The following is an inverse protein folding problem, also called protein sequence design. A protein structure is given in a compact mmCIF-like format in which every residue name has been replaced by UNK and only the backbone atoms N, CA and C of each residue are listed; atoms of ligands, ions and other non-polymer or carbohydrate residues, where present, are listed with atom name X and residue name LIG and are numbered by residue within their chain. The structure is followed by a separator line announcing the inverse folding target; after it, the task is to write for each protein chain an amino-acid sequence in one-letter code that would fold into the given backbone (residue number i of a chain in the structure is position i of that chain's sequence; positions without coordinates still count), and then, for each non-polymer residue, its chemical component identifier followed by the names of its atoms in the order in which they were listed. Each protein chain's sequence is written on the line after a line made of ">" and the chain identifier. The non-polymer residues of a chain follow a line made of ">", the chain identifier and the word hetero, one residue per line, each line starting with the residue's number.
data_IF_967420433207
#
_entry.id   IF_967420433207
#
_cell.length_a   1.000
_cell.length_b   1.000
_cell.length_c   1.000
_cell.angle_alpha   90.00
_cell.angle_beta   90.00
_cell.angle_gamma   90.00
#
_symmetry.space_group_name_H-M   'P 1'
#
loop_
_entity.id
_entity.type
_entity.pdbx_description
1 polymer ?
#
# COMPACT_ATOMS: atom_id res chain seq x y z
N UNK A 1 -1.12 -19.24 8.34
CA UNK A 1 -1.38 -18.42 9.29
C UNK A 1 -2.43 -17.26 8.05
N UNK A 2 -2.46 -16.40 8.38
CA UNK A 2 -3.56 -15.23 7.65
C UNK A 2 -2.79 -13.85 7.66
N UNK A 3 -1.97 -13.55 6.28
CA UNK A 3 -1.45 -12.53 6.37
C UNK A 3 -2.01 -11.58 5.27
N UNK A 4 -2.45 -10.30 5.61
CA UNK A 4 -2.84 -9.06 4.99
C UNK A 4 -1.91 -7.91 4.93
N UNK A 5 -1.85 -8.12 3.31
CA UNK A 5 -0.16 -7.27 2.94
C UNK A 5 -1.11 -6.02 2.32
N UNK A 6 -1.07 -4.66 2.47
CA UNK A 6 -1.29 -3.75 2.10
C UNK A 6 -0.21 -2.87 0.84
N UNK A 7 -1.33 -2.40 0.59
CA UNK A 7 0.07 -2.24 -1.05
C UNK A 7 -0.34 -1.55 -2.28
N UNK A 8 -0.08 -0.07 -2.28
CA UNK A 8 -0.86 0.10 -3.63
C UNK A 8 -0.33 -0.45 -5.21
N UNK A 9 0.60 -0.83 -5.58
CA UNK A 9 0.85 -1.64 -6.79
C UNK A 9 0.99 -3.43 -6.47
N UNK A 10 0.62 -3.41 -7.61
CA UNK A 10 -0.06 -5.39 -7.51
C UNK A 10 -0.43 -6.02 -8.76
N UNK A 11 0.01 -6.80 -9.42
CA UNK A 11 -0.52 -7.03 -11.20
C UNK A 11 -1.53 -7.15 -11.42
N UNK A 12 -2.24 -6.47 -12.39
CA UNK A 12 -0.87 -6.84 -13.64
C UNK A 12 -0.20 -5.52 -13.70
N UNK A 13 0.03 -4.50 -13.23
CA UNK A 13 0.99 -3.67 -12.83
C UNK A 13 2.50 -4.71 -13.20
N UNK A 14 3.24 -4.19 -14.18
CA UNK A 14 4.63 -5.04 -14.54
C UNK A 14 5.74 -3.97 -14.12
N UNK A 15 5.52 -2.80 -12.78
CA UNK A 15 6.49 -2.36 -12.12
C UNK A 15 7.04 -3.26 -10.69
N UNK A 16 8.75 -2.68 -10.61
CA UNK A 16 9.21 -3.59 -9.82
C UNK A 16 8.44 -3.59 -8.33
N UNK A 17 7.31 -2.67 -7.64
CA UNK A 17 7.05 -2.88 -6.85
C UNK A 17 5.22 -3.85 -6.51
N UNK A 18 5.25 -3.79 -7.45
CA UNK A 18 4.20 -4.71 -8.05
C UNK A 18 4.83 -6.65 -8.04
N UNK A 19 5.83 -6.61 -8.90
CA UNK A 19 6.23 -7.64 -9.15
C UNK A 19 6.21 -8.31 -7.79
N UNK A 20 7.41 -7.43 -6.89
CA UNK A 20 7.98 -8.01 -5.76
C UNK A 20 6.93 -8.19 -4.70
N UNK A 21 5.95 -7.45 -4.61
CA UNK A 21 5.05 -7.71 -3.90
C UNK A 21 4.16 -8.93 -4.05
N UNK A 22 4.04 -9.13 -5.48
CA UNK A 22 3.39 -10.70 -5.66
C UNK A 22 4.08 -12.13 -5.85
N UNK A 23 5.75 -11.76 -5.63
CA UNK A 23 6.24 -12.75 -5.27
C UNK A 23 6.17 -13.27 -3.67
N UNK A 24 6.09 -12.03 -2.99
CA UNK A 24 6.09 -12.43 -1.56
C UNK A 24 5.02 -12.95 -1.28
N UNK A 25 3.64 -12.77 -1.79
CA UNK A 25 2.56 -13.21 -1.54
C UNK A 25 2.40 -14.55 -2.30
N UNK A 26 3.07 -14.56 -3.44
CA UNK A 26 3.11 -16.35 -3.97
C UNK A 26 3.80 -17.33 -3.30
N UNK A 27 4.81 -16.74 -2.79
CA UNK A 27 5.66 -17.74 -1.54
C UNK A 27 4.91 -18.03 -0.62
N UNK A 28 4.60 -16.75 0.20
CA UNK A 28 3.42 -17.44 1.53
C UNK A 28 2.49 -18.25 0.99
N UNK A 29 1.72 -17.98 -0.28
CA UNK A 29 0.59 -18.90 -0.80
C UNK A 29 1.11 -20.47 -0.60
N UNK A 30 2.33 -20.73 -1.28
CA UNK A 30 2.75 -22.07 -1.45
C UNK A 30 3.42 -22.50 -0.58
N UNK A 31 3.79 -22.03 1.07
CA UNK A 31 3.89 -22.62 2.68
C UNK A 31 2.26 -22.10 3.00
N UNK A 32 1.63 -22.74 2.18
CA UNK A 32 -0.06 -22.60 2.70
C UNK A 32 -0.51 -22.26 4.01
N UNK A 33 -0.17 -20.25 3.68
CA UNK A 33 -0.35 -19.27 4.42
C UNK A 33 -1.53 -18.96 3.31
N UNK A 34 -2.75 -18.24 4.01
CA UNK A 34 -3.76 -17.85 3.29
C UNK A 34 -3.38 -16.19 3.12
N UNK A 35 -3.57 -15.13 2.11
CA UNK A 35 -2.92 -13.96 2.06
C UNK A 35 -4.01 -12.94 1.68
N UNK A 36 -4.40 -11.96 1.65
CA UNK A 36 -5.07 -11.33 1.42
C UNK A 36 -3.93 -9.89 1.29
N UNK A 37 -4.25 -9.33 -0.25
CA UNK A 37 -3.92 -8.26 -0.99
C UNK A 37 -4.59 -7.24 -0.72
N UNK A 38 -4.38 -5.97 -0.24
CA UNK A 38 -5.57 -4.57 -0.38
C UNK A 38 -4.67 -4.38 -0.92
N UNK A 39 -5.08 -3.51 -2.66
CA UNK A 39 -4.30 -2.78 -3.48
C UNK A 39 -5.13 -1.91 -4.02
N UNK A 40 -4.93 -0.89 -5.17
CA UNK A 40 -5.97 -0.40 -6.00
C UNK A 40 -6.05 -0.73 -7.31
N UNK A 41 -6.86 -0.08 -8.04
CA UNK A 41 -7.02 -0.43 -9.45
C UNK A 41 -5.79 -0.29 -10.36
N UNK A 42 -5.51 -1.19 -11.15
CA UNK A 42 -4.08 -1.28 -11.88
C UNK A 42 -4.02 0.13 -12.77
N UNK A 43 -2.89 1.27 -12.16
CA UNK A 43 -2.76 2.51 -12.87
C UNK A 43 -1.70 2.89 -13.37
N UNK A 44 -0.75 2.24 -13.55
CA UNK A 44 0.83 2.61 -13.14
C UNK A 44 1.55 2.03 -14.86
N UNK A 45 1.97 3.65 -15.29
CA UNK A 45 2.69 4.28 -14.93
C UNK A 45 1.83 5.62 -15.41
N UNK A 46 0.84 5.29 -16.00
CA UNK A 46 -0.02 6.62 -17.15
C UNK A 46 -1.05 7.15 -15.69
N UNK A 47 -1.47 6.82 -15.28
CA UNK A 47 -2.26 6.73 -14.28
C UNK A 47 -3.40 6.57 -14.84
N UNK A 48 -4.21 5.87 -15.50
CA UNK A 48 -5.21 5.07 -15.92
C UNK A 48 -5.31 4.10 -15.64
N UNK A 49 -6.46 3.41 -15.29
CA UNK A 49 -7.22 2.35 -15.04
C UNK A 49 -6.89 1.77 -16.27
N UNK A 50 -6.18 0.49 -16.12
CA UNK A 50 -5.89 -1.10 -17.35
C UNK A 50 -7.12 -1.56 -18.09
N UNK A 51 -7.52 -1.38 -18.93
CA UNK A 51 -8.33 -2.40 -19.73
C UNK A 51 -8.97 -3.24 -19.00
N UNK A 52 -10.42 -3.92 -18.83
CA UNK A 52 -10.72 -4.64 -18.22
C UNK A 52 -10.88 -4.12 -17.11
N UNK A 53 -10.29 -3.49 -15.87
CA UNK A 53 -10.45 -2.99 -14.44
C UNK A 53 -11.24 -1.46 -14.30
N UNK A 54 -11.78 -1.68 -13.19
CA UNK A 54 -12.80 -0.26 -13.09
C UNK A 54 -12.50 -0.23 -11.25
N UNK A 55 -12.19 1.40 -11.11
CA UNK A 55 -12.07 2.04 -10.13
C UNK A 55 -13.10 1.97 -9.42
N UNK A 56 -13.62 0.57 -8.85
CA UNK A 56 -14.78 0.75 -7.75
C UNK A 56 -14.33 0.54 -6.38
N UNK A 57 -15.67 0.92 -5.77
CA UNK A 57 -15.36 1.42 -4.10
C UNK A 57 -14.49 -0.01 -3.63
N UNK A 58 -14.88 -1.15 -4.12
CA UNK A 58 -14.48 -2.45 -3.62
C UNK A 58 -14.55 -3.39 -4.88
N UNK A 59 -13.31 -4.12 -5.49
CA UNK A 59 -13.45 -4.81 -5.96
C UNK A 59 -12.51 -6.46 -5.66
N UNK A 60 -13.46 -7.76 -6.10
CA UNK A 60 -12.38 -9.00 -5.25
C UNK A 60 -12.27 -9.85 -6.37
N UNK A 61 -11.03 -10.51 -6.12
CA UNK A 61 -10.52 -11.18 -7.38
C UNK A 61 -9.76 -11.99 -6.97
N UNK A 62 -9.32 -13.17 -7.27
CA UNK A 62 -8.34 -14.00 -7.02
C UNK A 62 -7.10 -14.97 -8.11
N UNK A 63 -5.67 -14.51 -7.44
CA UNK A 63 -4.94 -14.66 -8.44
C UNK A 63 -3.82 -15.30 -7.97
N UNK A 64 -3.69 -16.71 -8.73
CA UNK A 64 -2.58 -17.56 -7.55
C UNK A 64 -3.32 -17.71 -6.14
N UNK A 65 -4.27 -18.07 -6.13
CA UNK A 65 -4.43 -18.49 -4.62
C UNK A 65 -4.35 -17.15 -3.79
N UNK A 66 -4.05 -16.27 -4.02
CA UNK A 66 -4.04 -14.61 -3.68
C UNK A 66 -5.44 -14.24 -3.39
N UNK A 67 -6.02 -13.46 -2.47
CA UNK A 67 -7.20 -12.66 -2.36
C UNK A 67 -6.87 -11.28 -2.46
N UNK A 68 -7.27 -10.79 -3.80
CA UNK A 68 -6.76 -9.22 -4.05
C UNK A 68 -8.11 -9.12 -3.92
N UNK A 69 -8.21 -7.50 -2.87
CA UNK A 69 -9.15 -6.55 -2.62
C UNK A 69 -8.39 -5.27 -3.31
N UNK A 70 -9.08 -4.68 -4.11
CA UNK A 70 -8.86 -3.38 -5.08
C UNK A 70 -10.12 -2.27 -4.61
N UNK A 71 -9.22 -1.51 -3.75
CA UNK A 71 -9.97 -0.50 -3.34
C UNK A 71 -10.04 0.68 -3.93
N UNK A 72 -11.23 1.65 -4.05
CA UNK A 72 -11.45 2.95 -5.06
C UNK A 72 -10.25 4.48 -4.38
N UNK A 73 -9.31 4.79 -5.14
CA UNK A 73 -8.07 5.54 -5.47
C UNK A 73 -8.75 7.02 -5.77
N UNK A 74 -8.43 8.07 -6.24
CA UNK A 74 -8.22 9.26 -6.65
C UNK A 74 -7.03 8.90 -7.43
N UNK A 75 -7.06 8.39 -8.65
CA UNK A 75 -6.11 7.37 -10.06
C UNK A 75 -5.68 8.96 -10.48
N UNK A 76 -4.16 9.47 -10.60
CA UNK A 76 -4.21 10.52 -11.79
C UNK A 76 -2.69 9.92 -12.20
N UNK A 77 -2.17 10.53 -13.45
CA UNK A 77 -1.10 10.62 -13.60
C UNK A 77 0.06 10.86 -12.62
N UNK A 78 1.22 10.48 -12.96
CA UNK A 78 2.27 11.35 -11.74
C UNK A 78 3.05 12.44 -12.07
N UNK A 79 1.82 13.35 -12.12
CA UNK A 79 1.97 14.76 -12.50
C UNK A 79 1.69 15.49 -10.60
N UNK A 80 2.55 16.58 -10.93
CA UNK A 80 2.34 17.47 -9.73
C UNK A 80 1.96 16.88 -7.83
N UNK A 81 2.96 17.44 -7.05
CA UNK A 81 3.34 16.99 -6.10
C UNK A 81 0.96 17.18 -5.36
N UNK A 82 0.69 17.72 -5.43
CA UNK A 82 -0.76 18.15 -4.57
C UNK A 82 -1.77 16.52 -5.31
N UNK A 83 -1.51 16.35 -6.42
CA UNK A 83 -2.68 15.27 -6.92
C UNK A 83 -1.90 14.30 -6.48
N UNK A 84 -0.46 13.63 -6.75
CA UNK A 84 -0.35 12.71 -6.06
C UNK A 84 0.06 12.18 -4.28
N UNK A 85 -0.70 13.51 -3.80
CA UNK A 85 -0.56 13.80 -1.88
C UNK A 85 -1.74 13.14 -2.02
N UNK A 86 -3.16 13.60 -2.82
CA UNK A 86 -4.32 13.65 -2.77
C UNK A 86 -4.88 11.68 -3.45
N UNK A 87 -4.23 11.45 -3.90
CA UNK A 87 -4.46 9.69 -4.65
C UNK A 87 -3.20 8.91 -3.56
N UNK A 88 -2.46 8.99 -2.84
CA UNK A 88 -2.01 8.24 -1.92
C UNK A 88 -2.51 8.55 -0.31
N UNK A 89 -3.11 9.35 -0.06
CA UNK A 89 -4.23 9.62 1.12
C UNK A 89 -5.48 9.09 0.64
N UNK A 90 -6.19 9.44 -0.35
CA UNK A 90 -7.54 8.23 -0.90
C UNK A 90 -7.01 6.83 -0.78
N UNK A 91 -5.86 6.36 -1.06
CA UNK A 91 -5.66 5.28 -0.84
C UNK A 91 -5.62 4.56 0.85
N UNK A 92 -4.76 5.46 1.21
CA UNK A 92 -4.85 5.22 2.70
C UNK A 92 -6.21 4.93 3.30
N UNK A 93 -7.25 5.82 2.99
CA UNK A 93 -8.36 6.12 3.37
C UNK A 93 -9.08 4.98 3.44
N UNK A 94 -9.79 4.74 2.08
CA UNK A 94 -9.56 3.32 1.49
C UNK A 94 -9.56 2.04 1.88
N UNK A 95 -8.35 1.74 1.99
CA UNK A 95 -7.36 0.37 2.68
C UNK A 95 -8.10 0.36 4.04
N UNK A 96 -7.42 1.57 4.85
CA UNK A 96 -7.94 1.67 6.27
C UNK A 96 -9.79 1.14 6.34
N UNK A 97 -10.26 1.70 5.32
CA UNK A 97 -11.61 1.53 5.49
C UNK A 97 -12.27 -0.32 5.45
N UNK A 98 -11.17 -0.38 3.97
CA UNK A 98 -12.03 -2.05 3.66
C UNK A 98 -11.24 -2.91 4.26
N UNK A 99 -10.46 -2.55 4.60
CA UNK A 99 -9.37 -3.05 5.43
C UNK A 99 -10.30 -4.28 6.89
N UNK A 100 -11.03 -3.37 7.33
CA UNK A 100 -11.93 -3.43 8.87
C UNK A 100 -12.27 -4.69 8.34
N UNK A 101 -12.54 -4.68 6.91
CA UNK A 101 -13.97 -5.96 6.78
C UNK A 101 -13.32 -7.05 6.11
N UNK A 102 -11.50 -7.05 6.24
CA UNK A 102 -11.21 -8.23 6.46
C UNK A 102 -10.86 -9.32 7.19
N UNK A 103 -11.93 -10.26 7.31
CA UNK A 103 -11.92 -11.04 8.64
C UNK A 103 -10.53 -11.52 9.41
N UNK A 104 -10.52 -12.43 10.18
CA UNK A 104 -9.64 -12.26 11.48
C UNK A 104 -7.98 -12.89 10.17
N UNK A 105 -7.38 -12.08 10.68
CA UNK A 105 -5.61 -12.43 10.51
C UNK A 105 -4.85 -12.80 11.27
N UNK A 106 -3.58 -12.61 11.27
CA UNK A 106 -2.69 -12.89 12.47
C UNK A 106 -1.12 -12.20 12.28
N UNK A 107 -1.44 -11.22 11.05
CA UNK A 107 -0.14 -10.60 10.73
C UNK A 107 -0.98 -9.40 9.76
N UNK A 108 -0.41 -8.29 9.76
CA UNK A 108 -0.67 -7.14 9.05
C UNK A 108 1.19 -6.77 8.48
N UNK A 109 1.14 -6.98 6.70
CA UNK A 109 2.12 -6.46 6.27
C UNK A 109 2.22 -4.79 5.69
N UNK A 110 2.77 -3.64 5.71
CA UNK A 110 2.48 -2.42 5.27
C UNK A 110 3.98 -2.34 4.26
N UNK A 111 3.61 -2.04 2.81
CA UNK A 111 4.77 -1.79 2.18
C UNK A 111 5.71 -0.32 1.77
N UNK A 112 6.69 0.29 1.82
CA UNK A 112 6.87 1.51 0.75
C UNK A 112 7.53 1.05 -0.30
N UNK A 113 7.07 1.96 -1.22
CA UNK A 113 7.50 3.74 -1.12
C UNK A 113 6.61 4.42 -0.41
N UNK A 114 5.22 4.03 -0.49
CA UNK A 114 4.21 4.74 -0.48
C UNK A 114 4.04 4.89 1.21
N UNK A 115 4.05 5.78 2.03
CA UNK A 115 4.78 6.13 3.84
C UNK A 115 2.90 6.08 4.52
N UNK A 116 2.28 6.49 3.41
CA UNK A 116 0.38 6.55 3.74
C UNK A 116 -0.11 4.97 3.69
N UNK A 117 0.62 4.01 2.84
CA UNK A 117 0.42 2.94 2.63
C UNK A 117 0.71 2.58 3.95
N UNK A 118 2.03 2.54 4.37
CA UNK A 118 2.37 1.90 5.27
C UNK A 118 1.69 2.47 7.05
N UNK A 119 0.75 3.15 7.21
CA UNK A 119 -0.42 4.09 7.84
C UNK A 119 -1.34 3.55 8.16
N UNK A 120 -1.53 3.44 6.76
CA UNK A 120 -2.94 2.20 6.76
C UNK A 120 -2.75 0.78 7.18
N UNK A 121 -1.82 0.43 7.34
CA UNK A 121 -1.30 -0.90 7.37
C UNK A 121 -1.30 -1.08 8.85
N UNK A 122 -0.22 -0.03 9.55
CA UNK A 122 -0.01 -0.03 10.89
C UNK A 122 -1.24 0.12 12.13
N UNK A 123 -2.17 0.98 11.57
CA UNK A 123 -3.57 1.09 11.72
C UNK A 123 -4.41 0.03 12.16
N UNK A 124 -4.39 -0.76 10.77
CA UNK A 124 -5.25 -1.46 10.74
C UNK A 124 -5.01 -3.08 11.91
N UNK A 125 -3.18 -2.77 12.07
CA UNK A 125 -2.44 -3.91 12.96
C UNK A 125 -3.27 -3.04 14.24
N UNK A 126 -2.88 -2.66 14.64
CA UNK A 126 -3.55 -1.66 16.00
C UNK A 126 -4.45 -2.11 16.27
N UNK A 127 -5.67 -2.03 15.11
CA UNK A 127 -7.35 -2.05 15.52
C UNK A 127 -7.65 -3.87 15.40
N UNK A 128 -6.92 -4.88 14.60
CA UNK A 128 -7.27 -5.97 15.23
C UNK A 128 -6.12 -6.65 15.68
N UNK A 129 -5.83 -5.68 16.26
CA UNK A 129 -4.29 -6.17 17.82
C UNK A 129 -3.75 -7.51 17.06
N UNK A 130 -3.26 -7.19 16.18
CA UNK A 130 -2.12 -8.42 15.15
C UNK A 130 -0.97 -7.36 15.23
N UNK A 131 0.24 -8.37 15.31
CA UNK A 131 1.87 -7.90 14.70
C UNK A 131 1.72 -7.18 13.61
N UNK A 132 2.36 -5.80 13.23
CA UNK A 132 2.67 -5.02 12.26
C UNK A 132 3.88 -5.24 11.53
N UNK A 133 4.28 -5.44 10.57
CA UNK A 133 5.61 -5.57 9.62
C UNK A 133 5.40 -4.59 8.48
N UNK A 134 6.49 -3.70 9.16
CA UNK A 134 7.01 -2.23 8.01
C UNK A 134 7.91 -2.82 7.20
N UNK A 135 7.69 -3.25 5.88
CA UNK A 135 8.26 -3.96 4.93
C UNK A 135 9.12 -2.26 4.28
N UNK A 136 10.23 -1.91 4.66
CA UNK A 136 11.03 -0.71 4.15
C UNK A 136 11.74 -1.16 2.69
N UNK A 137 11.45 -0.20 1.95
CA UNK A 137 12.20 -0.34 0.73
C UNK A 137 13.09 1.20 0.34
N UNK A 138 12.07 2.13 0.56
CA UNK A 138 12.74 3.17 0.62
C UNK A 138 12.76 4.35 1.77
N UNK A 139 14.07 4.53 1.98
CA UNK A 139 14.21 5.89 3.12
C UNK A 139 13.41 7.06 2.94
N UNK A 140 12.03 7.43 3.61
CA UNK A 140 11.15 8.10 3.02
C UNK A 140 10.91 8.77 4.54
N UNK A 141 11.44 10.15 4.89
CA UNK A 141 11.37 11.57 3.47
C UNK A 141 12.57 11.60 3.11
N UNK A 142 13.94 11.05 3.56
CA UNK A 142 14.77 11.27 3.66
C UNK A 142 15.44 11.59 1.48
N UNK A 143 14.59 10.31 0.99
CA UNK A 143 14.91 10.63 -0.39
C UNK A 143 14.75 11.69 -1.26
N UNK A 144 13.21 12.63 -0.62
CA UNK A 144 12.46 13.61 -1.16
C UNK A 144 13.39 14.46 -1.14
N UNK A 145 14.24 14.90 0.71
CA UNK A 145 14.80 15.72 0.84
C UNK A 145 16.39 15.74 0.27
N UNK A 146 16.57 14.54 -0.40
CA UNK A 146 17.63 14.53 -1.23
C UNK A 146 17.80 14.83 -2.68
N UNK A 147 16.35 14.65 -3.25
CA UNK A 147 16.25 15.15 -4.86
C UNK A 147 15.48 16.42 -4.76
N UNK A 148 15.59 17.68 -3.44
CA UNK A 148 15.62 18.90 -3.08
C UNK A 148 14.39 19.44 -3.24
N UNK A 149 13.26 18.24 -3.29
CA UNK A 149 12.40 18.98 -3.50
C UNK A 149 11.24 19.72 -2.60
N UNK A 150 12.32 19.64 -1.13
CA UNK A 150 11.47 19.79 0.09
C UNK A 150 11.95 20.41 0.98
N UNK A 151 12.99 21.31 0.97
CA UNK A 151 14.14 21.66 1.86
C UNK A 151 13.54 22.45 3.43
N UNK A 152 13.98 22.13 4.23
CA UNK A 152 13.29 23.05 5.87
C UNK A 152 11.68 23.18 6.03
N UNK A 153 10.80 22.33 4.89
CA UNK A 153 9.66 22.19 5.53
C UNK A 153 8.75 21.74 7.08
N UNK A 154 8.18 22.55 7.44
CA UNK A 154 7.68 21.74 8.97
C UNK A 154 6.72 20.33 8.96
N UNK A 155 6.17 20.34 7.78
CA UNK A 155 6.10 19.22 7.14
C UNK A 155 7.06 17.88 7.00
N UNK A 156 8.12 18.14 6.81
CA UNK A 156 9.15 17.18 7.01
C UNK A 156 9.62 16.37 8.09
N UNK A 157 9.37 17.47 8.92
CA UNK A 157 9.57 17.05 10.64
C UNK A 157 8.78 16.32 11.16
N UNK A 158 7.39 16.49 10.54
CA UNK A 158 6.35 15.55 11.16
C UNK A 158 6.46 14.46 10.30
N UNK A 159 7.05 14.28 9.01
CA UNK A 159 7.34 12.78 8.40
C UNK A 159 8.11 11.80 8.93
N UNK A 160 8.99 12.78 9.24
CA UNK A 160 10.21 11.94 10.35
C UNK A 160 10.21 11.60 11.54
N UNK A 161 9.03 12.87 12.05
CA UNK A 161 8.84 11.87 13.60
C UNK A 161 7.94 10.79 13.15
N UNK A 162 6.87 11.07 12.29
CA UNK A 162 5.90 9.76 12.22
C UNK A 162 6.84 8.26 11.50
N UNK A 163 7.79 9.01 10.90
CA UNK A 163 8.76 7.41 10.40
C UNK A 163 9.14 6.99 11.60
N UNK A 164 9.95 7.42 11.97
CA UNK A 164 10.87 7.43 13.33
C UNK A 164 9.70 6.55 14.20
N UNK A 165 7.86 6.85 14.50
CA UNK A 165 7.55 6.42 15.32
C UNK A 165 7.06 5.18 15.00
N UNK A 166 6.82 4.43 13.64
CA UNK A 166 6.79 3.37 12.65
C UNK A 166 7.75 2.61 12.76
N UNK A 167 8.76 3.12 12.97
CA UNK A 167 10.16 1.88 13.21
C UNK A 167 10.25 1.32 14.73
N UNK A 168 9.44 1.93 15.28
CA UNK A 168 9.57 1.34 16.91
C UNK A 168 8.35 0.36 17.63
#
# INVERSE_FOLDING_TARGET
>A
MHILFVTDNFPPEGNAPATRTFEHAREWVSKGHKVTVITCAPNFPEGKVFDGYKNRWLSKETIEDINVWRVKTYITANEGFIKRTIDFVSFMISSLFFGFFVGKVDVVIGTSPQFFTVISAWALALFKRVPFVFELRDVWPASITAVGAMRGSWMINILEKLELFLYR
#
